data_IF_885434149268
#
_entry.id   IF_885434149268
#
_cell.length_a   1.000
_cell.length_b   1.000
_cell.length_c   1.000
_cell.angle_alpha   90.00
_cell.angle_beta   90.00
_cell.angle_gamma   90.00
#
_symmetry.space_group_name_H-M   'P 1'
#
loop_
_entity.id
_entity.type
_entity.pdbx_description
1 polymer ?
#
# COMPACT_ATOMS: atom_id res chain seq x y z
N UNK A 1 12.68 -18.57 7.18
CA UNK A 1 11.39 -19.48 8.28
C UNK A 1 11.47 -18.30 9.39
N UNK A 2 10.46 -17.49 9.15
CA UNK A 2 9.47 -16.16 9.67
C UNK A 2 9.89 -16.86 11.25
N UNK A 3 10.80 -16.05 11.92
CA UNK A 3 11.07 -16.12 13.75
C UNK A 3 9.88 -15.83 14.13
N UNK A 4 9.46 -16.06 15.25
CA UNK A 4 8.50 -15.15 16.12
C UNK A 4 8.42 -13.51 15.78
N UNK A 5 9.10 -12.77 16.01
CA UNK A 5 9.77 -11.58 15.96
C UNK A 5 9.38 -10.70 14.45
N UNK A 6 10.09 -11.91 13.46
CA UNK A 6 9.98 -11.12 11.96
C UNK A 6 8.16 -11.54 11.21
N UNK A 7 7.86 -12.37 11.84
CA UNK A 7 6.92 -13.23 11.57
C UNK A 7 5.61 -11.96 12.06
N UNK A 8 5.62 -11.33 13.21
CA UNK A 8 5.16 -10.31 14.51
C UNK A 8 5.38 -9.15 13.31
N UNK A 9 6.47 -8.75 13.27
CA UNK A 9 6.92 -7.63 12.31
C UNK A 9 6.52 -7.04 10.88
N UNK A 10 6.14 -8.43 10.29
CA UNK A 10 5.38 -8.45 8.86
C UNK A 10 3.91 -8.28 9.26
N UNK A 11 3.37 -8.98 10.10
CA UNK A 11 2.04 -8.38 10.40
C UNK A 11 1.63 -7.42 10.82
N UNK A 12 2.34 -7.15 11.55
CA UNK A 12 2.50 -5.18 11.64
C UNK A 12 2.16 -4.07 10.52
N UNK A 13 3.86 -4.41 9.79
CA UNK A 13 3.55 -4.34 8.65
C UNK A 13 2.37 -4.58 7.90
N UNK A 14 1.77 -5.60 7.26
CA UNK A 14 0.60 -5.95 6.36
C UNK A 14 -0.34 -4.93 7.01
N UNK A 15 -0.56 -5.06 8.31
CA UNK A 15 -1.12 -4.36 9.07
C UNK A 15 -1.93 -2.95 8.65
N UNK A 16 -0.59 -2.50 8.70
CA UNK A 16 -0.38 -0.95 8.28
C UNK A 16 -0.83 -0.63 6.84
N UNK A 17 -0.45 -1.14 5.98
CA UNK A 17 -0.50 -1.35 4.46
C UNK A 17 -2.52 -1.41 4.43
N UNK A 18 -2.83 -2.83 4.80
CA UNK A 18 -4.39 -2.99 4.82
C UNK A 18 -4.85 -1.93 5.26
N UNK A 19 -4.62 -1.13 6.50
CA UNK A 19 -5.63 0.11 7.14
C UNK A 19 -5.78 1.10 5.22
N UNK A 20 -4.72 1.16 4.69
CA UNK A 20 -4.50 2.04 3.65
C UNK A 20 -5.23 1.84 2.64
N UNK A 21 -5.18 0.71 2.02
CA UNK A 21 -6.37 0.13 0.80
C UNK A 21 -7.80 -0.03 1.65
N UNK A 22 -8.07 -0.03 2.64
CA UNK A 22 -9.73 -0.51 3.30
C UNK A 22 -10.41 1.29 3.39
N UNK A 23 -8.72 2.33 3.80
CA UNK A 23 -9.60 3.51 3.46
C UNK A 23 -10.00 3.90 2.20
N UNK A 24 -8.86 3.44 0.91
CA UNK A 24 -9.38 3.85 -0.50
C UNK A 24 -10.44 3.40 -0.76
N UNK A 25 -10.92 1.97 -0.17
CA UNK A 25 -11.70 0.82 -0.72
C UNK A 25 -13.05 1.70 -0.65
N UNK A 26 -13.39 2.15 1.02
CA UNK A 26 -14.16 2.65 1.46
C UNK A 26 -14.21 4.41 0.78
N UNK A 27 -13.87 4.78 0.72
CA UNK A 27 -13.79 6.11 0.01
C UNK A 27 -14.19 6.10 -1.85
N UNK A 28 -14.14 4.98 -2.73
CA UNK A 28 -14.17 4.34 -3.88
C UNK A 28 -15.70 3.68 -3.96
N UNK A 29 -16.16 3.08 -3.12
CA UNK A 29 -17.19 2.27 -2.94
C UNK A 29 -18.46 3.05 -2.04
N UNK A 30 -18.14 4.55 -1.44
CA UNK A 30 -19.60 5.12 -0.93
C UNK A 30 -20.29 5.34 -1.88
N UNK A 31 -21.59 5.47 -1.47
CA UNK A 31 -22.91 5.73 -2.43
C UNK A 31 -23.22 7.35 -2.69
N UNK A 32 -23.09 7.22 -3.92
CA UNK A 32 -23.25 8.44 -4.74
C UNK A 32 -21.35 8.56 -4.95
N UNK A 33 -20.54 7.96 -5.17
CA UNK A 33 -19.51 8.54 -5.58
C UNK A 33 -19.02 9.32 -6.88
N UNK A 34 -18.93 9.82 -6.88
CA UNK A 34 -17.84 10.02 -8.06
C UNK A 34 -17.13 9.85 -8.64
N UNK A 35 -16.92 9.89 -10.33
CA UNK A 35 -15.73 9.10 -10.91
C UNK A 35 -14.49 10.21 -10.61
N UNK A 36 -14.16 11.84 -10.09
CA UNK A 36 -13.15 12.58 -9.41
C UNK A 36 -12.66 11.97 -8.09
N UNK A 37 -14.09 11.63 -7.54
CA UNK A 37 -12.98 11.16 -5.83
C UNK A 37 -13.00 9.71 -6.01
N UNK A 38 -13.66 9.14 -7.00
CA UNK A 38 -12.31 7.47 -7.32
C UNK A 38 -10.96 7.86 -7.68
N UNK A 39 -10.94 8.70 -8.30
CA UNK A 39 -9.31 9.07 -8.79
C UNK A 39 -8.56 9.66 -8.33
N UNK A 40 -9.21 10.58 -7.02
CA UNK A 40 -8.59 11.28 -6.51
C UNK A 40 -8.41 10.37 -5.02
N UNK A 41 -8.68 9.36 -4.95
CA UNK A 41 -8.80 8.03 -3.68
C UNK A 41 -7.92 7.25 -4.01
N UNK A 42 -7.56 7.05 -5.57
CA UNK A 42 -6.70 5.94 -6.35
C UNK A 42 -5.02 6.66 -5.89
N UNK A 43 -5.54 8.50 -6.21
CA UNK A 43 -4.08 8.77 -6.46
C UNK A 43 -3.61 9.00 -5.36
N UNK A 44 -4.29 9.34 -4.02
CA UNK A 44 -4.05 9.01 -2.39
C UNK A 44 -3.45 8.14 -2.31
N UNK A 45 -4.00 6.99 -2.62
CA UNK A 45 -3.12 5.34 -2.31
C UNK A 45 -1.97 5.21 -2.60
N UNK A 46 -1.76 5.56 -3.90
CA UNK A 46 -0.64 5.32 -4.42
C UNK A 46 0.38 6.49 -4.19
N UNK A 47 0.06 7.80 -3.30
CA UNK A 47 1.04 8.40 -3.22
C UNK A 47 1.36 8.00 -1.54
N UNK A 48 0.73 7.64 -1.09
CA UNK A 48 0.97 7.48 0.24
C UNK A 48 1.71 5.83 0.57
N UNK A 49 1.25 5.09 -0.54
CA UNK A 49 2.52 3.87 -0.84
C UNK A 49 4.00 4.42 -1.10
N UNK A 50 3.92 5.28 -2.22
CA UNK A 50 5.26 5.85 -2.57
C UNK A 50 6.21 6.34 -1.30
N UNK A 51 5.27 7.48 -0.81
CA UNK A 51 6.00 8.04 0.43
C UNK A 51 6.38 7.05 1.59
N UNK A 52 5.52 6.01 1.66
CA UNK A 52 5.46 4.91 2.75
C UNK A 52 7.21 4.05 2.49
N UNK A 53 7.35 3.86 0.97
CA UNK A 53 8.45 3.10 0.32
C UNK A 53 9.68 3.94 1.17
N UNK A 54 9.67 5.64 -0.05
CA UNK A 54 10.83 6.20 0.32
C UNK A 54 11.03 6.33 1.67
N UNK A 55 10.69 6.49 2.73
CA UNK A 55 10.94 6.96 4.08
C UNK A 55 11.56 5.73 4.87
N UNK A 56 10.76 4.45 4.04
CA UNK A 56 11.73 2.78 4.61
C UNK A 56 10.55 3.09 6.23
N UNK A 57 8.66 3.25 5.88
CA UNK A 57 7.75 3.39 6.84
C UNK A 57 8.12 2.02 7.63
N UNK A 58 8.19 2.09 9.03
CA UNK A 58 8.01 1.40 9.83
C UNK A 58 6.67 1.60 11.20
N UNK A 59 5.63 0.41 10.64
CA UNK A 59 4.96 1.23 11.59
C UNK A 59 4.78 0.81 13.33
N UNK A 60 3.90 1.78 13.71
CA UNK A 60 4.39 2.45 15.36
C UNK A 60 4.34 0.56 16.27
N UNK A 61 3.40 0.01 16.02
CA UNK A 61 3.30 -1.30 16.35
C UNK A 61 4.71 -2.43 16.16
N UNK A 62 5.52 -2.38 15.20
CA UNK A 62 6.38 -2.68 14.62
C UNK A 62 7.52 -2.01 14.92
N UNK A 63 7.25 -1.03 15.77
CA UNK A 63 9.12 0.01 15.57
C UNK A 63 10.16 -0.65 16.53
N UNK A 64 9.42 -1.55 18.19
CA UNK A 64 10.29 -1.99 18.94
C UNK A 64 11.04 -3.35 18.38
N UNK A 65 10.41 -3.96 17.99
CA UNK A 65 10.64 -5.34 16.88
C UNK A 65 12.06 -4.98 16.05
N UNK A 66 11.87 -4.24 15.06
CA UNK A 66 12.48 -3.79 13.66
C UNK A 66 14.06 -3.01 14.40
N UNK A 67 13.60 -2.28 15.55
CA UNK A 67 14.93 -1.69 16.19
C UNK A 67 15.84 -3.08 16.83
N UNK A 68 15.67 -4.02 17.36
CA UNK A 68 15.89 -4.95 17.78
C UNK A 68 16.53 -6.27 17.29
N UNK A 69 16.26 -6.09 15.83
CA UNK A 69 16.74 -7.11 14.78
C UNK A 69 18.46 -6.72 14.52
N UNK A 70 18.97 -7.65 14.19
CA UNK A 70 20.43 -7.79 13.84
C UNK A 70 20.33 -6.96 12.21
N UNK A 71 21.44 -6.50 11.98
CA UNK A 71 21.51 -5.21 11.11
C UNK A 71 21.29 -6.55 9.80
N UNK A 72 21.75 -7.98 9.54
CA UNK A 72 21.68 -8.28 8.55
C UNK A 72 19.86 -8.96 8.12
N UNK A 73 19.62 -9.00 9.51
CA UNK A 73 18.09 -9.56 9.59
C UNK A 73 17.10 -8.32 9.11
N UNK A 74 17.58 -6.92 9.38
CA UNK A 74 17.13 -5.94 8.84
C UNK A 74 17.42 -5.28 7.82
N UNK A 75 18.08 -5.68 7.05
CA UNK A 75 18.53 -5.27 5.15
C UNK A 75 16.99 -6.04 4.77
N UNK A 76 17.45 -7.64 4.65
CA UNK A 76 16.84 -8.70 4.62
C UNK A 76 14.96 -8.26 4.79
N UNK A 77 14.74 -7.81 6.00
CA UNK A 77 13.14 -7.19 5.95
C UNK A 77 13.00 -6.16 5.18
N UNK A 78 14.16 -5.22 5.08
CA UNK A 78 13.83 -3.59 4.11
C UNK A 78 13.64 -3.95 3.00
N UNK A 79 14.18 -4.97 2.37
CA UNK A 79 14.36 -5.52 0.92
C UNK A 79 12.40 -6.30 0.61
N UNK A 80 12.43 -7.48 1.45
CA UNK A 80 10.74 -7.67 1.69
C UNK A 80 10.02 -6.60 1.21
N UNK A 81 9.91 -5.51 2.20
CA UNK A 81 8.98 -4.32 2.14
C UNK A 81 9.65 -3.50 1.04
N UNK A 82 10.36 -3.34 0.70
CA UNK A 82 10.88 -2.70 -0.60
C UNK A 82 9.51 -3.22 -2.07
N UNK A 83 9.87 -4.77 -1.88
CA UNK A 83 9.39 -5.55 -2.79
C UNK A 83 7.95 -5.50 -2.73
N UNK A 84 7.68 -5.20 -1.83
CA UNK A 84 6.05 -5.62 -1.06
C UNK A 84 5.28 -3.90 -1.30
N UNK A 85 5.91 -3.16 -1.81
CA UNK A 85 5.04 -1.59 -2.21
C UNK A 85 5.65 -1.38 -3.43
N UNK A 86 6.29 -2.18 -4.26
CA UNK A 86 6.62 -1.98 -5.65
C UNK A 86 5.62 -3.35 -6.37
N UNK A 87 5.32 -3.88 -6.05
CA UNK A 87 4.37 -4.53 -6.19
C UNK A 87 2.94 -4.34 -5.71
N UNK A 88 2.59 -3.83 -4.86
CA UNK A 88 1.28 -2.81 -4.69
C UNK A 88 1.12 -1.37 -5.49
N UNK A 89 2.26 -0.87 -6.09
CA UNK A 89 2.10 0.75 -6.31
C UNK A 89 2.11 0.22 -8.36
N UNK A 90 2.67 -0.67 -8.67
CA UNK A 90 2.35 -1.47 -9.74
C UNK A 90 0.59 -1.90 -9.65
N UNK A 91 0.29 -2.47 -9.04
CA UNK A 91 -1.15 -3.05 -9.01
C UNK A 91 -1.96 -1.81 -8.80
N UNK A 92 -1.92 -1.01 -7.93
CA UNK A 92 -2.75 0.27 -8.23
C UNK A 92 -2.43 1.46 -9.63
N UNK A 93 -1.17 1.13 -10.00
CA UNK A 93 -0.94 1.80 -11.57
C UNK A 93 -1.72 0.68 -12.54
N UNK A 94 -1.75 -0.16 -12.42
CA UNK A 94 -2.86 -1.64 -13.42
C UNK A 94 -3.88 -0.81 -13.18
N UNK A 95 -4.89 -0.99 -12.07
CA UNK A 95 -6.03 -0.45 -12.23
C UNK A 95 -6.34 1.06 -12.70
N UNK A 96 -5.38 2.28 -12.46
CA UNK A 96 -5.42 3.29 -12.98
C UNK A 96 -5.75 3.17 -14.39
N UNK A 97 -4.94 1.99 -14.93
CA UNK A 97 -5.28 2.28 -16.85
C UNK A 97 -6.74 1.44 -16.80
N UNK A 98 -7.19 0.64 -16.05
CA UNK A 98 -8.64 0.07 -16.00
C UNK A 98 -9.52 1.00 -15.89
N UNK A 99 -9.49 2.19 -14.58
CA UNK A 99 -10.39 3.32 -14.91
C UNK A 99 -10.46 4.04 -15.99
N UNK A 100 -9.70 4.38 -16.38
CA UNK A 100 -9.17 5.39 -17.73
C UNK A 100 -9.71 4.98 -18.75
N UNK A 101 -9.93 3.53 -18.94
CA UNK A 101 -10.10 2.56 -20.25
C UNK A 101 -11.62 2.44 -20.27
N UNK A 102 -12.28 2.21 -18.87
CA UNK A 102 -13.59 2.46 -18.43
C UNK A 102 -14.03 3.88 -18.79
N UNK A 103 -13.98 4.75 -18.64
CA UNK A 103 -14.27 6.25 -18.59
C UNK A 103 -14.50 6.52 -20.37
N UNK A 104 -13.49 5.94 -20.47
CA UNK A 104 -13.11 6.41 -22.29
C UNK A 104 -14.12 5.30 -23.27
N UNK A 105 -14.72 4.30 -22.79
CA UNK A 105 -16.06 3.86 -23.51
C UNK A 105 -17.11 4.37 -23.15
N UNK A 106 -17.22 5.44 -22.11
CA UNK A 106 -18.78 5.84 -21.85
C UNK A 106 -18.70 7.42 -22.55
N UNK A 107 -17.98 8.05 -23.18
CA UNK A 107 -17.98 9.03 -23.99
C UNK A 107 -18.28 8.81 -25.67
N UNK A 108 -18.91 7.35 -25.96
CA UNK A 108 -18.95 7.34 -27.10
C UNK A 108 -20.20 7.07 -27.37
N UNK A 109 -21.34 7.77 -26.92
CA UNK A 109 -22.94 7.73 -26.95
C UNK A 109 -23.36 9.14 -27.04
#
# INVERSE_FOLDING_TARGET
MLTDSTGELYLWFVHGQLALFNKAILGMEKDNTIAFEVAEAHKALKRNLTERKASNFIPMGAKNIYRNLDEQVRNSVKEEFDGFYERCIAYVDFWRIVLETLNSFHGSI
#
